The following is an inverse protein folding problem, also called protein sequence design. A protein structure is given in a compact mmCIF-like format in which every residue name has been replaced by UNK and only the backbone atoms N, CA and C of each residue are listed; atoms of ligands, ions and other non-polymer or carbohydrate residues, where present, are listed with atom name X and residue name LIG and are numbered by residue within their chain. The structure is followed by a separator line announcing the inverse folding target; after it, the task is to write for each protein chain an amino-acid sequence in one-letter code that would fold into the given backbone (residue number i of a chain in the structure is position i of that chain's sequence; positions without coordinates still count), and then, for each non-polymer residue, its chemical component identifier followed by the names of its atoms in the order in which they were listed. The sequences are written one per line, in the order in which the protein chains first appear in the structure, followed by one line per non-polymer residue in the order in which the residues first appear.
data_IF_351574109307
#
_entry.id   IF_351574109307
#
_cell.length_a   1.000
_cell.length_b   1.000
_cell.length_c   1.000
_cell.angle_alpha   90.00
_cell.angle_beta   90.00
_cell.angle_gamma   90.00
#
_symmetry.space_group_name_H-M   'P 1'
#
loop_
_entity.id
_entity.type
_entity.pdbx_description
1 polymer ?
#
# COMPACT_ATOMS: atom_id res chain seq x y z
N UNK A 1 36.99 34.75 -43.07
CA UNK A 1 37.31 33.55 -41.69
C UNK A 1 35.72 33.45 -41.05
N UNK A 2 34.95 32.57 -41.81
CA UNK A 2 33.51 31.83 -41.27
C UNK A 2 33.60 31.39 -40.11
N UNK A 3 32.68 31.65 -39.40
CA UNK A 3 32.35 31.52 -37.82
C UNK A 3 31.50 30.68 -37.72
N UNK A 4 31.85 28.91 -38.19
CA UNK A 4 31.69 28.00 -38.02
C UNK A 4 30.62 27.67 -36.37
N UNK A 5 29.34 27.77 -36.77
CA UNK A 5 28.46 27.73 -35.74
C UNK A 5 27.99 26.08 -35.66
N UNK A 6 29.17 25.69 -34.01
CA UNK A 6 28.76 24.57 -33.53
C UNK A 6 27.13 24.50 -33.49
N UNK A 7 26.26 23.72 -33.93
CA UNK A 7 25.13 23.46 -34.10
C UNK A 7 25.56 21.81 -33.10
N UNK A 8 25.54 21.77 -31.83
CA UNK A 8 25.20 20.45 -31.30
C UNK A 8 23.86 20.11 -31.43
N UNK A 9 23.97 18.77 -31.95
CA UNK A 9 22.77 18.15 -32.29
C UNK A 9 22.59 17.45 -30.99
N UNK A 10 22.02 17.96 -29.84
CA UNK A 10 21.21 17.00 -28.64
C UNK A 10 20.84 16.06 -29.24
N UNK A 11 21.13 14.52 -29.39
CA UNK A 11 19.99 13.77 -29.81
C UNK A 11 19.09 13.20 -28.81
N UNK A 12 17.48 14.05 -28.54
CA UNK A 12 16.97 13.73 -27.79
C UNK A 12 16.61 12.70 -26.55
N UNK A 13 16.86 11.25 -27.75
CA UNK A 13 16.73 10.41 -27.44
C UNK A 13 18.32 9.31 -26.26
N UNK A 14 19.35 10.31 -26.39
CA UNK A 14 20.42 10.13 -25.47
C UNK A 14 20.14 10.92 -24.20
N UNK A 15 19.33 12.25 -24.34
CA UNK A 15 19.02 12.76 -22.90
C UNK A 15 17.70 11.87 -22.34
N UNK A 16 17.16 11.29 -22.80
CA UNK A 16 16.54 10.06 -21.91
C UNK A 16 17.19 8.96 -21.45
N UNK A 17 17.83 8.77 -22.07
CA UNK A 17 18.60 7.43 -21.73
C UNK A 17 19.63 7.82 -20.64
N UNK A 18 20.08 9.20 -20.35
CA UNK A 18 21.09 9.63 -19.43
C UNK A 18 20.25 9.69 -18.53
N UNK A 19 18.97 10.20 -18.41
CA UNK A 19 18.23 10.00 -17.03
C UNK A 19 17.14 8.86 -17.18
N UNK A 20 17.01 8.22 -17.68
CA UNK A 20 17.12 6.60 -17.11
C UNK A 20 18.01 5.98 -16.58
N UNK A 21 19.38 6.15 -16.91
CA UNK A 21 20.55 5.43 -16.15
C UNK A 21 20.40 6.44 -14.72
N UNK A 22 19.95 7.31 -14.86
CA UNK A 22 20.00 8.34 -13.02
C UNK A 22 18.73 7.69 -11.80
N UNK A 23 17.74 7.24 -12.62
CA UNK A 23 16.61 7.00 -12.36
C UNK A 23 16.74 5.55 -11.53
N UNK A 24 17.45 4.97 -12.47
CA UNK A 24 18.35 3.41 -12.21
C UNK A 24 18.43 3.28 -10.45
N UNK A 25 19.72 4.25 -11.09
CA UNK A 25 20.86 4.57 -9.75
C UNK A 25 20.31 5.21 -8.49
N UNK A 26 19.56 5.94 -8.43
CA UNK A 26 18.54 6.30 -7.37
C UNK A 26 17.26 5.30 -7.01
N UNK A 27 17.03 4.49 -8.14
CA UNK A 27 15.91 3.22 -7.39
C UNK A 27 17.02 2.44 -6.90
N UNK A 28 18.11 1.90 -7.49
CA UNK A 28 18.98 0.73 -6.60
C UNK A 28 19.38 1.45 -5.34
N UNK A 29 19.86 2.83 -5.22
CA UNK A 29 19.89 3.96 -3.57
C UNK A 29 18.83 3.43 -3.13
N UNK A 30 17.54 3.43 -3.06
CA UNK A 30 16.54 3.15 -2.29
C UNK A 30 16.45 1.61 -1.33
N UNK A 31 17.26 0.55 -1.28
CA UNK A 31 17.89 -0.04 -1.05
C UNK A 31 18.92 -0.15 0.12
N UNK A 32 20.01 1.30 0.11
CA UNK A 32 20.83 1.26 1.02
C UNK A 32 20.60 1.69 2.41
N UNK A 33 21.04 0.68 3.39
CA UNK A 33 21.02 0.45 4.68
C UNK A 33 20.55 1.99 5.65
N UNK A 34 20.83 3.20 5.14
CA UNK A 34 20.45 4.34 5.66
C UNK A 34 18.99 4.66 5.48
N UNK A 35 18.28 3.95 4.41
CA UNK A 35 16.67 4.33 4.17
C UNK A 35 15.99 2.95 4.85
N UNK A 36 16.48 1.73 5.34
CA UNK A 36 16.02 0.44 5.62
C UNK A 36 14.97 1.16 6.30
N UNK A 37 15.14 1.68 7.79
CA UNK A 37 13.90 1.81 8.55
C UNK A 37 12.68 2.98 7.65
N UNK A 38 12.54 3.78 6.69
CA UNK A 38 11.47 4.34 6.61
C UNK A 38 10.81 2.91 5.41
N UNK A 39 9.46 3.73 5.42
CA UNK A 39 8.29 2.78 4.84
C UNK A 39 8.90 3.23 3.35
N UNK A 40 8.73 2.06 2.64
CA UNK A 40 8.60 1.77 1.35
C UNK A 40 9.15 2.97 0.21
N UNK A 41 7.39 3.59 0.19
CA UNK A 41 7.27 4.76 -0.95
C UNK A 41 8.68 5.83 -0.44
N UNK A 42 8.82 5.76 0.95
CA UNK A 42 9.87 7.23 1.44
C UNK A 42 10.77 6.77 1.18
N UNK A 43 11.35 5.96 1.13
CA UNK A 43 12.82 5.72 0.94
C UNK A 43 13.00 5.56 -1.03
N UNK A 44 12.29 5.59 -1.51
CA UNK A 44 11.78 5.89 -2.80
C UNK A 44 12.23 7.54 -3.28
N UNK A 45 11.09 8.26 -2.47
CA UNK A 45 11.51 9.59 -2.95
C UNK A 45 12.55 10.28 -1.93
N UNK A 46 12.69 9.74 -0.98
CA UNK A 46 14.03 10.42 0.11
C UNK A 46 15.68 10.26 -0.60
N UNK A 47 15.80 9.14 -1.84
CA UNK A 47 16.77 8.50 -2.92
C UNK A 47 16.61 9.55 -4.14
N UNK A 48 15.40 10.96 -4.38
CA UNK A 48 15.12 11.30 -5.33
C UNK A 48 14.65 10.47 -6.78
N UNK A 49 14.06 8.85 -6.23
CA UNK A 49 14.13 8.31 -7.28
C UNK A 49 12.32 8.48 -7.85
N UNK A 50 11.57 9.33 -7.31
CA UNK A 50 10.12 9.66 -7.76
C UNK A 50 10.35 10.69 -8.46
N UNK A 51 11.55 11.71 -8.66
CA UNK A 51 11.78 12.73 -9.26
C UNK A 51 12.07 12.61 -10.29
N UNK A 52 13.63 11.84 -10.53
CA UNK A 52 14.14 10.89 -11.66
C UNK A 52 13.48 10.63 -12.49
N UNK A 53 12.12 9.37 -12.23
CA UNK A 53 11.41 8.36 -13.44
C UNK A 53 10.29 9.72 -13.45
N UNK A 54 9.76 10.52 -12.83
CA UNK A 54 9.26 11.91 -13.59
C UNK A 54 10.04 12.56 -14.70
N UNK A 55 11.12 12.74 -14.73
CA UNK A 55 11.62 13.40 -15.44
C UNK A 55 12.07 12.60 -16.76
N UNK A 56 12.60 11.48 -16.43
CA UNK A 56 12.16 10.39 -17.63
C UNK A 56 11.06 10.64 -18.26
N UNK A 57 10.16 9.96 -17.64
CA UNK A 57 8.73 10.09 -18.16
C UNK A 57 8.33 11.70 -18.81
N UNK A 58 9.06 12.70 -18.40
CA UNK A 58 8.66 13.80 -19.40
C UNK A 58 9.06 14.13 -20.26
N UNK A 59 10.50 13.63 -20.46
CA UNK A 59 11.34 14.16 -21.47
C UNK A 59 11.21 12.97 -22.48
N UNK A 60 10.61 11.47 -22.28
CA UNK A 60 10.08 10.23 -22.65
C UNK A 60 9.04 10.95 -23.99
N UNK A 61 8.31 11.57 -23.19
CA UNK A 61 6.66 11.84 -23.86
C UNK A 61 7.21 12.90 -25.46
N UNK A 62 8.51 13.62 -24.67
CA UNK A 62 8.50 14.69 -26.11
C UNK A 62 9.31 14.26 -27.70
N UNK A 63 9.78 12.75 -27.34
CA UNK A 63 10.83 11.97 -28.06
C UNK A 63 9.67 11.03 -28.85
N UNK A 64 8.95 11.26 -28.65
CA UNK A 64 7.89 10.48 -29.43
C UNK A 64 6.98 9.18 -28.74
N UNK A 65 7.62 8.61 -27.42
CA UNK A 65 6.92 8.05 -26.56
C UNK A 65 5.73 8.44 -26.43
N UNK A 66 4.44 7.51 -26.41
CA UNK A 66 3.38 7.90 -25.60
C UNK A 66 3.82 8.31 -24.40
N UNK A 67 2.66 9.52 -23.52
CA UNK A 67 2.98 10.06 -21.85
C UNK A 67 2.82 9.00 -21.54
N UNK A 68 3.24 8.01 -21.00
CA UNK A 68 2.98 7.32 -19.72
C UNK A 68 3.13 8.41 -18.76
N UNK A 69 3.57 9.41 -18.24
CA UNK A 69 3.16 10.26 -16.90
C UNK A 69 1.60 10.38 -16.91
N UNK A 70 1.06 11.02 -18.00
CA UNK A 70 -0.41 11.38 -17.64
C UNK A 70 -1.11 10.04 -17.54
N UNK A 71 -0.72 8.96 -18.05
CA UNK A 71 -1.11 7.64 -17.81
C UNK A 71 -1.75 7.07 -16.67
N UNK A 72 -0.55 7.38 -15.55
CA UNK A 72 -0.43 7.16 -13.85
C UNK A 72 -1.48 7.16 -13.28
N UNK A 73 -2.32 8.46 -12.99
CA UNK A 73 -3.14 8.52 -11.86
C UNK A 73 -4.29 8.54 -12.58
N UNK A 74 -4.66 7.72 -14.06
CA UNK A 74 -6.25 7.05 -14.43
C UNK A 74 -6.09 6.28 -14.78
N UNK A 75 -4.90 5.48 -15.22
CA UNK A 75 -5.01 3.82 -16.19
C UNK A 75 -5.22 2.76 -15.04
N UNK A 76 -5.61 1.26 -15.25
CA UNK A 76 -5.09 0.55 -13.95
C UNK A 76 -4.05 0.02 -14.02
N UNK A 77 -3.51 -0.45 -12.43
CA UNK A 77 -2.62 -0.45 -12.23
C UNK A 77 -1.43 -1.54 -13.00
N UNK A 78 -2.60 -2.35 -13.12
CA UNK A 78 -1.61 -3.84 -13.76
C UNK A 78 -1.42 -3.45 -14.87
N UNK A 79 -2.56 -2.75 -16.10
CA UNK A 79 -1.97 -2.17 -17.54
C UNK A 79 -0.98 -1.71 -17.02
N UNK A 80 -0.73 -0.87 -16.07
CA UNK A 80 0.41 -0.14 -16.03
C UNK A 80 2.13 -0.89 -15.83
N UNK A 81 1.88 -1.83 -15.20
CA UNK A 81 2.48 -2.70 -15.17
C UNK A 81 3.26 -3.62 -16.59
N UNK A 82 1.82 -3.93 -17.16
CA UNK A 82 2.48 -4.89 -18.51
C UNK A 82 2.74 -3.75 -19.61
N UNK A 83 2.53 -2.61 -19.65
CA UNK A 83 2.94 -1.50 -20.38
C UNK A 83 4.14 -0.89 -20.54
N UNK A 84 4.46 -0.61 -19.27
CA UNK A 84 6.06 -0.10 -18.68
C UNK A 84 7.38 -0.81 -19.26
N UNK A 85 7.37 -2.33 -19.07
CA UNK A 85 8.78 -2.47 -19.86
C UNK A 85 8.61 -2.31 -21.75
N UNK A 86 7.62 -2.04 -22.02
CA UNK A 86 7.73 -1.45 -23.29
C UNK A 86 8.13 0.33 -23.64
N UNK A 87 7.94 1.12 -22.42
CA UNK A 87 8.32 2.07 -22.55
C UNK A 87 9.78 2.12 -22.13
N UNK A 88 10.13 1.63 -20.72
CA UNK A 88 11.76 1.49 -20.31
C UNK A 88 12.47 0.95 -21.20
N UNK A 89 12.22 -0.15 -22.10
CA UNK A 89 13.13 -0.49 -23.30
C UNK A 89 13.12 0.56 -24.65
N UNK A 90 12.25 1.22 -25.02
CA UNK A 90 12.23 2.54 -25.84
C UNK A 90 12.69 3.89 -24.96
N UNK A 91 12.53 4.12 -23.98
CA UNK A 91 13.60 5.34 -23.34
C UNK A 91 15.34 4.23 -23.53
N UNK A 92 15.93 3.19 -23.47
CA UNK A 92 16.85 3.06 -23.32
C UNK A 92 17.62 2.74 -24.32
N UNK A 93 16.74 3.13 -25.73
CA UNK A 93 17.31 2.63 -27.32
C UNK A 93 18.60 3.38 -27.52
N UNK A 94 19.15 4.13 -26.92
CA UNK A 94 20.40 4.92 -27.27
C UNK A 94 21.43 4.69 -26.18
N UNK A 95 21.01 3.82 -25.45
CA UNK A 95 22.14 2.79 -24.51
C UNK A 95 22.99 2.19 -24.81
N UNK A 96 24.37 1.86 -25.19
CA UNK A 96 25.06 0.87 -26.01
C UNK A 96 24.82 -0.86 -25.86
N UNK A 97 24.75 -0.43 -23.88
CA UNK A 97 24.20 -2.44 -23.65
C UNK A 97 23.02 -2.64 -23.70
N UNK A 98 22.22 -1.34 -23.94
CA UNK A 98 20.57 -1.59 -23.61
C UNK A 98 20.55 -1.82 -22.61
N UNK A 99 18.56 -1.83 -21.86
CA UNK A 99 18.53 -2.08 -20.85
C UNK A 99 18.61 -3.91 -20.62
N UNK A 100 19.24 -3.79 -18.79
CA UNK A 100 19.42 -5.42 -18.65
C UNK A 100 18.31 -5.97 -17.77
N UNK A 101 18.46 -7.12 -17.87
CA UNK A 101 16.94 -7.92 -16.91
C UNK A 101 17.15 -7.17 -15.34
N UNK A 102 18.06 -6.73 -15.01
CA UNK A 102 18.71 -6.30 -13.69
C UNK A 102 17.54 -4.98 -13.17
N UNK A 103 18.33 -4.00 -14.35
CA UNK A 103 17.49 -3.08 -15.09
C UNK A 103 16.21 -2.96 -14.67
N UNK A 104 15.61 -3.67 -15.98
CA UNK A 104 14.23 -3.99 -15.98
C UNK A 104 13.45 -4.35 -14.74
N UNK A 105 13.74 -5.11 -13.62
CA UNK A 105 13.54 -5.20 -12.14
C UNK A 105 13.37 -4.03 -11.48
N UNK A 106 14.49 -3.24 -11.43
CA UNK A 106 14.76 -1.82 -11.25
C UNK A 106 13.47 -1.31 -11.08
N UNK A 107 13.16 -0.61 -12.70
CA UNK A 107 12.37 0.04 -12.91
C UNK A 107 11.24 -0.54 -12.74
N UNK A 108 10.71 -2.09 -12.77
CA UNK A 108 9.34 -2.20 -12.23
C UNK A 108 9.51 -2.23 -10.90
N UNK A 109 10.11 -1.93 -10.09
CA UNK A 109 10.06 -1.59 -8.15
C UNK A 109 9.34 -0.58 -8.12
N UNK A 110 9.86 0.27 -9.12
CA UNK A 110 9.84 1.96 -9.09
C UNK A 110 8.35 2.40 -8.93
N UNK A 111 8.07 1.95 -10.06
CA UNK A 111 6.75 1.61 -10.67
C UNK A 111 5.44 1.87 -9.64
N UNK A 112 5.68 1.11 -8.53
CA UNK A 112 4.67 1.21 -7.77
C UNK A 112 4.64 2.40 -6.51
N UNK A 113 5.79 3.12 -6.54
CA UNK A 113 5.77 4.10 -5.66
C UNK A 113 5.61 5.78 -6.89
N UNK A 114 5.52 5.45 -8.47
CA UNK A 114 5.32 6.11 -8.94
C UNK A 114 3.80 6.40 -9.28
N UNK A 115 3.52 5.39 -9.12
CA UNK A 115 1.62 4.72 -9.04
C UNK A 115 1.18 5.88 -7.83
N UNK A 116 1.86 5.15 -6.68
CA UNK A 116 1.51 6.22 -5.71
C UNK A 116 1.05 7.43 -5.32
N UNK A 117 2.47 7.52 -5.33
CA UNK A 117 2.74 8.87 -6.14
C UNK A 117 1.84 9.75 -6.84
N UNK A 118 1.84 9.22 -7.92
CA UNK A 118 1.14 10.25 -9.02
C UNK A 118 -0.72 10.05 -8.59
N UNK A 119 -0.74 9.50 -7.86
CA UNK A 119 -2.37 8.82 -7.12
C UNK A 119 -2.47 10.02 -6.06
N UNK A 120 -1.93 11.04 -5.64
CA UNK A 120 -1.61 11.40 -4.47
C UNK A 120 -1.76 10.92 -2.83
N UNK A 121 -1.37 9.74 -3.13
CA UNK A 121 -1.36 8.13 -2.03
C UNK A 121 -1.49 8.89 -0.87
N UNK A 122 -2.11 8.65 -0.07
CA UNK A 122 -1.71 9.02 1.66
C UNK A 122 -1.38 7.81 2.70
N UNK A 123 -0.59 7.80 3.46
CA UNK A 123 0.03 6.74 4.33
C UNK A 123 -0.81 6.60 5.64
N UNK A 124 -1.18 5.21 5.90
CA UNK A 124 -1.44 4.77 7.01
C UNK A 124 -0.65 3.91 7.67
N UNK A 125 -0.52 4.31 9.34
CA UNK A 125 0.20 3.35 10.07
C UNK A 125 -0.87 2.87 11.24
N UNK A 126 -1.28 1.40 11.04
CA UNK A 126 -1.82 1.02 12.21
C UNK A 126 -1.24 0.60 13.62
N UNK A 127 -1.80 0.76 14.55
CA UNK A 127 -0.69 0.35 15.79
C UNK A 127 -1.41 -1.46 15.84
N UNK A 128 -0.23 -1.46 16.73
CA UNK A 128 0.22 -2.93 16.67
C UNK A 128 -1.49 -4.03 17.67
N UNK A 129 -1.67 -2.56 18.05
CA UNK A 129 -3.29 -3.05 19.29
C UNK A 129 -4.06 -2.99 17.87
N UNK A 130 -3.93 -2.49 16.59
CA UNK A 130 -5.13 -2.31 15.45
C UNK A 130 -4.51 -3.15 14.97
N UNK A 131 -3.51 -3.71 14.69
CA UNK A 131 -3.61 -5.05 13.92
C UNK A 131 -4.19 -6.21 14.30
N UNK A 132 -3.49 -6.88 15.73
CA UNK A 132 -4.15 -7.59 16.60
C UNK A 132 -5.79 -7.78 16.52
N UNK A 133 -6.32 -6.48 16.89
CA UNK A 133 -7.78 -6.64 17.06
C UNK A 133 -8.19 -6.92 15.29
N UNK A 134 -7.73 -6.76 14.40
CA UNK A 134 -8.27 -6.76 13.11
C UNK A 134 -8.01 -8.55 12.51
N UNK A 135 -6.81 -8.85 13.38
CA UNK A 135 -6.41 -10.69 13.24
C UNK A 135 -7.64 -11.45 13.44
N UNK A 136 -8.00 -10.88 15.05
CA UNK A 136 -9.03 -11.38 15.57
C UNK A 136 -10.21 -12.04 14.72
N UNK A 137 -10.62 -9.96 14.20
CA UNK A 137 -11.75 -10.09 13.87
C UNK A 137 -11.88 -10.45 12.36
N UNK A 138 -13.59 -10.89 12.40
CA UNK A 138 -14.05 -11.66 10.80
C UNK A 138 -15.26 -10.54 10.84
N UNK A 139 -15.22 -10.86 9.82
CA UNK A 139 -16.55 -9.73 8.59
C UNK A 139 -17.57 -10.55 8.46
N UNK A 140 -19.18 -10.72 8.54
CA UNK A 140 -20.21 -11.13 8.57
C UNK A 140 -20.35 -11.24 7.51
N UNK A 141 -20.79 -12.37 6.56
CA UNK A 141 -21.77 -12.58 5.23
C UNK A 141 -22.03 -11.58 4.91
N UNK A 142 -22.79 -10.93 5.49
CA UNK A 142 -23.80 -9.89 4.82
C UNK A 142 -23.46 -8.15 5.19
N UNK A 143 -22.02 -8.50 5.02
CA UNK A 143 -21.55 -7.12 4.57
C UNK A 143 -21.35 -7.31 3.53
N UNK A 144 -21.78 -5.87 2.33
CA UNK A 144 -21.38 -5.52 1.12
C UNK A 144 -20.25 -4.87 0.92
N UNK A 145 -19.98 -5.17 -0.25
CA UNK A 145 -18.34 -4.56 -0.90
C UNK A 145 -18.74 -2.63 -1.01
N UNK A 146 -19.55 -2.81 -1.48
CA UNK A 146 -19.93 -1.49 -1.65
C UNK A 146 -19.58 -0.44 -0.46
N UNK A 147 -19.12 -0.70 0.88
CA UNK A 147 -19.06 -0.43 2.37
C UNK A 147 -17.36 -0.20 2.71
N UNK A 148 -16.91 -0.57 1.42
CA UNK A 148 -15.09 -0.23 1.39
C UNK A 148 -15.04 0.82 0.56
N UNK A 149 -14.66 1.77 1.07
CA UNK A 149 -14.33 3.09 0.38
C UNK A 149 -12.59 3.08 0.96
N UNK A 150 -11.90 3.85 -0.01
CA UNK A 150 -10.57 4.49 0.19
C UNK A 150 -10.78 6.00 1.18
N UNK A 151 -10.15 6.12 1.99
CA UNK A 151 -10.18 7.87 2.17
C UNK A 151 -9.74 8.85 1.15
N UNK A 152 -8.96 8.08 0.45
CA UNK A 152 -7.73 9.02 -0.64
C UNK A 152 -8.12 7.68 -2.21
N UNK A 153 -7.54 8.57 -2.95
CA UNK A 153 -7.52 7.81 -4.59
C UNK A 153 -6.34 6.71 -4.42
N UNK A 154 -5.83 6.74 -3.65
CA UNK A 154 -4.67 5.61 -3.09
C UNK A 154 -4.59 5.83 -1.42
N UNK A 155 -3.87 4.53 -0.88
CA UNK A 155 -3.57 5.04 0.38
C UNK A 155 -2.23 3.76 0.77
N UNK A 156 -1.29 4.11 1.46
CA UNK A 156 -0.56 2.89 1.46
C UNK A 156 -0.26 2.26 3.12
N UNK A 157 -0.54 1.23 3.81
CA UNK A 157 -0.59 0.52 4.59
C UNK A 157 0.90 0.83 4.94
N UNK A 158 1.12 0.80 6.19
CA UNK A 158 3.16 0.62 6.76
C UNK A 158 2.44 -0.45 8.01
N UNK A 159 2.38 -1.45 8.09
CA UNK A 159 2.49 -2.40 9.07
C UNK A 159 3.64 -1.89 9.96
N UNK A 160 2.79 -2.49 11.63
CA UNK A 160 3.72 -2.03 12.70
C UNK A 160 4.44 -3.22 12.47
N UNK A 161 6.19 -3.00 13.38
CA UNK A 161 7.09 -4.11 12.81
C UNK A 161 6.39 -5.09 14.25
N UNK A 162 5.74 -5.24 14.61
CA UNK A 162 5.43 -5.78 15.89
C UNK A 162 4.10 -7.04 15.35
N UNK A 163 3.22 -6.54 14.23
CA UNK A 163 2.83 -7.75 14.00
C UNK A 163 3.51 -9.12 12.97
N UNK A 164 2.76 -10.03 13.67
CA UNK A 164 3.53 -11.23 13.28
C UNK A 164 3.58 -11.47 11.93
N UNK A 165 2.37 -11.69 10.84
CA UNK A 165 1.55 -12.24 9.79
C UNK A 165 2.21 -11.77 9.20
N UNK A 166 2.66 -10.66 8.92
CA UNK A 166 3.01 -9.65 7.62
C UNK A 166 4.38 -9.76 7.82
N UNK A 167 5.33 -9.80 9.21
CA UNK A 167 6.62 -10.23 9.10
C UNK A 167 7.16 -11.78 8.78
N UNK A 168 6.15 -12.02 8.74
CA UNK A 168 6.71 -13.85 8.36
C UNK A 168 6.66 -13.66 6.72
N UNK A 169 5.71 -13.18 6.54
CA UNK A 169 5.52 -12.93 4.74
C UNK A 169 6.40 -11.82 4.13
N UNK A 170 7.55 -11.35 5.12
CA UNK A 170 8.23 -9.89 4.62
C UNK A 170 7.20 -8.96 4.05
N UNK A 171 6.02 -8.53 4.17
CA UNK A 171 5.43 -7.41 3.60
C UNK A 171 6.01 -6.53 4.65
N UNK A 172 6.33 -5.34 4.15
CA UNK A 172 6.74 -3.79 4.58
C UNK A 172 6.03 -2.85 3.92
N UNK A 173 5.11 -2.83 2.92
CA UNK A 173 4.07 -2.05 2.08
C UNK A 173 2.92 -2.40 2.00
N UNK A 174 1.64 -2.43 2.25
CA UNK A 174 0.32 -2.39 1.49
C UNK A 174 0.08 -1.17 0.69
N UNK A 175 0.19 -1.20 -0.73
CA UNK A 175 -0.40 0.25 -1.50
C UNK A 175 -1.66 -0.30 -1.68
N UNK A 176 -3.10 0.22 -1.70
CA UNK A 176 -4.27 0.05 -2.32
C UNK A 176 -4.86 1.33 -3.20
N UNK A 177 -5.31 0.87 -4.39
CA UNK A 177 -5.60 1.86 -5.17
C UNK A 177 -6.68 1.83 -5.52
N UNK A 178 -8.02 2.41 -5.50
CA UNK A 178 -9.14 2.50 -6.25
C UNK A 178 -9.25 2.93 -7.41
N UNK A 179 -10.17 2.44 -8.51
CA UNK A 179 -9.43 3.14 -10.17
C UNK A 179 -10.76 2.63 -10.89
N UNK A 180 -11.26 2.95 -11.87
CA UNK A 180 -12.29 2.85 -12.60
C UNK A 180 -11.78 2.93 -14.12
N UNK A 181 -12.75 1.59 -14.30
CA UNK A 181 -12.19 0.70 -15.74
C UNK A 181 -13.19 0.83 -16.31
N UNK A 182 -12.37 1.67 -17.41
CA UNK A 182 -13.66 1.37 -18.70
C UNK A 182 -13.22 0.66 -19.83
N UNK A 183 -12.65 -0.16 -19.83
CA UNK A 183 -12.12 -0.96 -20.95
C UNK A 183 -13.15 -2.17 -21.81
N UNK A 184 -13.18 -2.74 -22.85
CA UNK A 184 -14.09 -3.35 -23.07
C UNK A 184 -14.03 -4.55 -22.47
N UNK A 185 -12.99 -5.03 -22.04
CA UNK A 185 -13.21 -6.19 -21.31
C UNK A 185 -13.27 -6.74 -19.59
N UNK A 186 -12.75 -4.97 -19.00
CA UNK A 186 -12.70 -4.75 -17.76
C UNK A 186 -13.68 -3.45 -17.39
N UNK A 187 -14.84 -3.57 -16.86
CA UNK A 187 -15.71 -2.66 -16.73
C UNK A 187 -15.97 -2.29 -14.73
N UNK A 188 -16.54 -1.16 -14.73
CA UNK A 188 -16.44 -0.57 -13.20
C UNK A 188 -15.33 -0.33 -12.30
N UNK A 189 -15.88 0.02 -11.05
CA UNK A 189 -14.51 0.22 -10.14
C UNK A 189 -14.02 -1.10 -9.50
N UNK A 190 -12.71 -0.91 -9.55
CA UNK A 190 -11.69 -1.93 -8.76
C UNK A 190 -10.53 -1.10 -7.92
N UNK A 191 -10.61 -2.44 -6.82
CA UNK A 191 -9.65 -1.98 -5.81
C UNK A 191 -8.24 -2.76 -6.10
N UNK A 192 -7.57 -2.16 -6.84
CA UNK A 192 -6.22 -2.84 -6.45
C UNK A 192 -5.39 -2.85 -5.23
N UNK A 193 -4.68 -4.07 -5.02
CA UNK A 193 -3.85 -4.60 -3.80
C UNK A 193 -2.90 -4.81 -4.35
N UNK A 194 -1.24 -3.83 -4.12
CA UNK A 194 -0.18 -4.20 -4.17
C UNK A 194 0.46 -4.36 -2.79
N UNK A 195 1.31 -5.27 -2.66
CA UNK A 195 2.13 -5.78 -1.38
C UNK A 195 3.81 -6.00 -2.42
N UNK A 196 4.12 -4.58 -1.13
CA UNK A 196 5.78 -4.79 -1.08
C UNK A 196 6.92 -5.30 -0.11
N UNK A 197 7.51 -6.64 -0.63
CA UNK A 197 8.00 -7.68 0.44
C UNK A 197 9.41 -7.63 0.44
N UNK A 198 10.16 -7.31 1.69
CA UNK A 198 11.71 -8.07 1.79
C UNK A 198 11.74 -9.33 1.79
N UNK A 199 12.15 -10.06 0.77
CA UNK A 199 12.48 -11.74 1.17
C UNK A 199 14.10 -12.03 1.87
N UNK A 200 14.21 -12.90 2.28
CA UNK A 200 15.52 -13.77 2.45
C UNK A 200 16.63 -13.19 1.82
N UNK A 201 17.55 -13.12 2.03
CA UNK A 201 18.84 -12.48 1.13
C UNK A 201 18.93 -10.70 0.15
N UNK A 202 17.79 -9.94 0.70
CA UNK A 202 17.33 -8.46 0.78
C UNK A 202 16.39 -8.22 -0.44
N UNK A 203 16.62 -9.76 -1.26
CA UNK A 203 15.62 -9.28 -2.64
C UNK A 203 14.30 -8.50 -2.20
N UNK A 204 14.07 -8.40 -3.20
CA UNK A 204 12.70 -7.53 -3.30
C UNK A 204 11.38 -8.24 -3.68
N UNK A 205 10.13 -8.59 -3.83
CA UNK A 205 8.72 -9.29 -4.35
C UNK A 205 7.91 -8.27 -4.62
N UNK A 206 7.06 -7.71 -5.25
CA UNK A 206 5.73 -7.31 -5.34
C UNK A 206 4.79 -8.43 -5.87
N UNK A 207 3.54 -8.04 -5.42
CA UNK A 207 2.50 -9.19 -5.73
C UNK A 207 1.13 -8.52 -5.63
N UNK A 208 0.13 -8.58 -6.86
CA UNK A 208 -0.71 -7.27 -7.13
C UNK A 208 -2.03 -8.64 -6.99
N UNK A 209 -3.01 -7.97 -7.02
CA UNK A 209 -4.61 -8.60 -6.89
C UNK A 209 -5.29 -6.99 -7.15
N UNK A 210 -6.47 -7.68 -8.25
CA UNK A 210 -7.40 -6.54 -8.69
C UNK A 210 -8.62 -7.59 -8.48
N UNK A 211 -9.55 -6.60 -7.54
CA UNK A 211 -11.18 -6.67 -7.02
C UNK A 211 -11.68 -6.03 -7.63
N UNK A 212 -13.11 -6.49 -8.20
CA UNK A 212 -13.92 -5.79 -8.65
C UNK A 212 -14.94 -5.43 -7.26
N UNK A 213 -15.13 -3.66 -7.73
CA UNK A 213 -16.09 -3.38 -6.69
C UNK A 213 -17.60 -2.76 -7.79
N UNK A 214 -17.92 -3.33 -9.04
CA UNK A 214 -18.79 -3.32 -9.57
C UNK A 214 -19.98 -3.53 -9.30
N UNK A 215 -19.86 -4.47 -8.45
CA UNK A 215 -21.32 -4.67 -7.97
C UNK A 215 -21.75 -4.27 -6.31
N UNK A 216 -21.85 -3.27 -6.10
CA UNK A 216 -21.69 -2.79 -4.41
C UNK A 216 -22.46 -3.71 -3.80
N UNK A 217 -23.55 -4.68 -4.00
CA UNK A 217 -24.56 -5.18 -3.04
C UNK A 217 -23.80 -6.50 -2.91
N UNK A 218 -22.96 -7.47 -3.70
CA UNK A 218 -22.27 -8.02 -3.50
C UNK A 218 -21.48 -8.10 -2.30
N UNK A 219 -21.49 -9.15 -1.65
CA UNK A 219 -21.15 -9.08 -0.45
C UNK A 219 -18.91 -9.40 0.07
N UNK A 220 -18.45 -8.94 1.10
CA UNK A 220 -16.79 -8.96 1.04
C UNK A 220 -16.38 -10.57 0.56
N UNK A 221 -17.33 -11.46 1.62
CA UNK A 221 -17.07 -12.56 1.33
C UNK A 221 -17.20 -13.29 0.09
N UNK A 222 -18.49 -13.24 -0.64
CA UNK A 222 -18.63 -13.05 -2.37
C UNK A 222 -17.36 -13.16 -2.79
N UNK A 223 -16.89 -11.66 -2.70
CA UNK A 223 -15.68 -10.95 -3.51
C UNK A 223 -14.52 -11.89 -3.34
N UNK A 224 -14.35 -12.55 -2.08
CA UNK A 224 -13.07 -13.36 -1.67
C UNK A 224 -13.66 -14.79 -2.53
N UNK A 225 -15.02 -14.89 -2.64
CA UNK A 225 -14.97 -16.57 -2.70
C UNK A 225 -14.62 -16.98 -4.44
N UNK A 226 -14.66 -15.41 -5.36
CA UNK A 226 -15.17 -15.56 -6.67
C UNK A 226 -13.50 -15.66 -7.34
N UNK A 227 -12.32 -15.30 -6.07
CA UNK A 227 -10.95 -15.23 -6.59
C UNK A 227 -10.65 -16.51 -7.27
N UNK A 228 -10.31 -16.68 -8.50
CA UNK A 228 -9.98 -17.86 -8.84
C UNK A 228 -9.04 -19.02 -8.24
N UNK A 229 -9.12 -19.83 -8.40
CA UNK A 229 -8.10 -21.04 -7.53
C UNK A 229 -7.14 -20.73 -8.18
N UNK A 230 -6.11 -20.46 -7.08
CA UNK A 230 -4.83 -20.77 -7.48
C UNK A 230 -4.01 -21.87 -6.43
N UNK A 231 -3.08 -21.89 -6.29
CA UNK A 231 -2.03 -22.45 -5.42
C UNK A 231 -2.75 -22.13 -3.89
N UNK A 232 -2.97 -23.49 -2.93
CA UNK A 232 -3.47 -23.07 -1.67
C UNK A 232 -2.39 -22.18 -0.95
N UNK A 233 -1.52 -21.75 -0.97
CA UNK A 233 -0.69 -20.38 -0.77
C UNK A 233 -0.88 -19.26 -1.21
N UNK A 234 -1.20 -19.25 -2.34
CA UNK A 234 -1.79 -18.23 -2.86
C UNK A 234 -2.97 -17.40 -2.99
N UNK A 235 -3.60 -18.85 -2.07
CA UNK A 235 -5.61 -18.10 -2.18
C UNK A 235 -5.17 -18.01 -0.62
N UNK A 236 -4.47 -18.49 0.79
CA UNK A 236 -4.23 -17.66 1.65
C UNK A 236 -3.35 -16.32 1.83
N UNK A 237 -2.67 -16.40 1.05
CA UNK A 237 -1.80 -14.79 0.72
C UNK A 237 -3.13 -14.08 0.34
N UNK A 238 -3.76 -14.30 -0.64
CA UNK A 238 -5.50 -13.03 -0.79
C UNK A 238 -5.84 -13.10 0.22
N UNK A 239 -6.09 -14.11 1.03
CA UNK A 239 -7.53 -14.23 1.85
C UNK A 239 -6.72 -13.42 3.48
N UNK A 240 -5.43 -13.15 3.76
CA UNK A 240 -4.59 -12.58 4.54
C UNK A 240 -4.66 -11.28 3.99
N UNK A 241 -3.95 -10.57 2.95
CA UNK A 241 -4.19 -9.32 2.24
C UNK A 241 -5.38 -8.57 1.99
N UNK A 242 -6.28 -9.21 1.21
CA UNK A 242 -7.36 -8.48 1.14
C UNK A 242 -8.53 -8.84 2.35
N UNK A 243 -8.57 -9.74 3.15
CA UNK A 243 -9.45 -9.97 4.32
C UNK A 243 -8.52 -8.66 5.55
N UNK A 244 -7.18 -8.33 5.69
CA UNK A 244 -7.10 -6.99 6.08
C UNK A 244 -7.34 -5.68 5.78
N UNK A 245 -7.07 -5.67 4.18
CA UNK A 245 -7.20 -4.11 4.12
C UNK A 245 -9.16 -3.92 3.68
N UNK A 246 -9.47 -4.81 4.07
CA UNK A 246 -11.27 -4.76 3.93
C UNK A 246 -11.41 -4.53 5.39
N UNK A 247 -10.62 -5.25 6.18
CA UNK A 247 -11.38 -4.65 7.25
C UNK A 247 -10.81 -3.84 8.08
N UNK A 248 -9.06 -3.24 7.85
CA UNK A 248 -8.94 -1.67 7.89
C UNK A 248 -10.14 -0.62 7.56
N UNK A 249 -10.23 -0.73 5.61
CA UNK A 249 -11.13 0.07 5.52
C UNK A 249 -12.60 -0.02 6.20
N UNK A 250 -13.32 -1.15 6.78
CA UNK A 250 -14.58 -0.73 7.42
C UNK A 250 -14.02 -0.35 8.75
N UNK A 251 -12.85 -0.59 9.31
CA UNK A 251 -12.66 0.27 10.77
C UNK A 251 -12.67 1.61 10.81
N UNK A 252 -11.70 2.22 9.29
CA UNK A 252 -11.57 3.54 9.19
C UNK A 252 -13.00 4.34 9.04
N UNK A 253 -14.35 3.43 8.32
CA UNK A 253 -15.58 3.93 8.56
C UNK A 253 -16.28 4.56 10.09
N UNK A 254 -16.25 3.60 11.24
CA UNK A 254 -16.28 3.88 12.73
C UNK A 254 -16.60 5.21 12.76
N UNK A 255 -17.73 5.39 13.60
CA UNK A 255 -17.63 7.01 14.35
C UNK A 255 -16.48 7.04 15.35
N UNK A 256 -16.22 5.62 16.32
CA UNK A 256 -14.67 6.20 17.04
C UNK A 256 -13.69 5.40 16.53
N UNK A 257 -13.54 5.35 15.34
CA UNK A 257 -12.08 5.20 14.93
C UNK A 257 -11.44 6.24 14.77
N UNK A 258 -10.24 5.80 15.83
CA UNK A 258 -9.13 6.54 16.44
C UNK A 258 -7.80 6.77 15.28
N UNK A 259 -8.00 7.99 14.40
CA UNK A 259 -6.90 8.37 13.58
C UNK A 259 -6.25 9.60 13.96
N UNK A 260 -5.20 9.72 14.20
CA UNK A 260 -4.27 10.82 14.06
C UNK A 260 -3.38 10.97 13.33
N UNK A 261 -3.34 12.24 12.47
CA UNK A 261 -2.12 13.03 11.15
C UNK A 261 -1.21 13.37 12.03
N UNK A 262 -0.17 12.92 11.54
CA UNK A 262 1.25 13.23 11.94
C UNK A 262 1.95 13.48 10.43
N UNK A 263 1.99 15.19 10.55
CA UNK A 263 2.18 16.11 9.56
C UNK A 263 3.77 16.44 9.35
N UNK A 264 4.26 15.58 9.64
CA UNK A 264 6.26 15.72 10.21
C UNK A 264 6.43 16.34 8.92
N UNK A 265 6.58 15.45 7.42
CA UNK A 265 7.15 16.32 6.57
C UNK A 265 6.62 17.63 5.92
N UNK A 266 4.93 17.68 6.00
CA UNK A 266 4.64 18.75 5.46
C UNK A 266 4.65 20.40 6.23
N UNK A 267 4.77 19.80 7.71
CA UNK A 267 5.19 20.80 8.49
C UNK A 267 6.79 21.35 8.54
N UNK A 268 7.64 20.36 8.14
CA UNK A 268 8.98 20.64 7.99
C UNK A 268 9.37 22.07 7.42
N UNK A 269 9.93 23.08 8.55
CA UNK A 269 10.42 24.38 7.68
C UNK A 269 11.90 24.25 6.83
N UNK A 270 11.54 24.62 5.28
CA UNK A 270 12.80 24.64 4.62
C UNK A 270 13.03 25.90 4.51
N UNK A 271 13.18 26.87 5.39
CA UNK A 271 13.95 28.16 5.66
C UNK A 271 14.75 27.68 6.58
N UNK A 272 16.60 27.26 5.16
CA UNK A 272 17.33 27.09 5.93
C UNK A 272 18.39 28.33 5.60
N UNK A 273 18.41 30.18 5.93
CA UNK A 273 18.56 30.67 5.84
C UNK A 273 19.80 30.88 7.11
N UNK A 274 21.16 30.78 6.55
CA UNK A 274 22.58 30.86 7.94
C UNK A 274 22.95 30.12 7.88
N UNK A 275 22.66 28.41 7.04
CA UNK A 275 23.57 27.35 7.10
C UNK A 275 24.46 27.48 6.00
N UNK A 276 25.55 26.92 6.31
CA UNK A 276 26.54 26.80 4.95
C UNK A 276 26.13 25.58 4.25
N UNK A 277 26.68 25.32 3.24
CA UNK A 277 26.02 24.47 2.13
C UNK A 277 25.93 22.96 2.49
N UNK A 278 26.53 22.63 3.25
CA UNK A 278 27.08 20.94 3.72
C UNK A 278 25.95 20.79 5.30
N UNK A 279 25.76 21.81 5.78
CA UNK A 279 24.45 21.85 6.56
C UNK A 279 22.79 21.81 6.07
N UNK A 280 23.43 22.98 4.98
CA UNK A 280 22.14 23.35 3.95
C UNK A 280 21.55 21.49 3.52
N UNK A 281 22.25 21.31 2.84
CA UNK A 281 22.52 19.76 2.16
C UNK A 281 21.81 18.35 2.70
N UNK A 282 22.54 18.42 4.52
CA UNK A 282 22.37 17.47 5.47
C UNK A 282 20.57 17.87 5.67
N UNK A 283 20.31 18.77 6.59
CA UNK A 283 19.39 19.19 6.52
C UNK A 283 18.14 19.33 5.54
N UNK A 284 17.93 19.83 4.18
CA UNK A 284 17.31 19.22 3.04
C UNK A 284 17.12 17.63 3.26
N UNK A 285 18.67 16.44 3.46
CA UNK A 285 17.98 14.85 3.35
C UNK A 285 17.30 14.77 4.65
N UNK A 286 17.47 15.40 5.61
CA UNK A 286 17.13 14.52 6.84
C UNK A 286 15.33 15.36 6.89
N UNK A 287 15.04 16.58 6.26
CA UNK A 287 13.59 16.43 6.26
C UNK A 287 12.61 15.29 4.89
N UNK A 288 13.53 15.12 3.46
CA UNK A 288 13.04 14.04 2.73
C UNK A 288 13.46 12.38 3.52
N UNK A 289 13.61 12.20 4.86
CA UNK A 289 13.41 11.40 5.37
C UNK A 289 12.26 11.34 6.28
N UNK A 290 11.61 12.32 6.71
CA UNK A 290 10.24 12.76 7.28
C UNK A 290 9.02 12.54 6.67
N UNK A 291 7.96 11.99 7.09
CA UNK A 291 6.75 11.74 5.86
C UNK A 291 5.36 12.05 6.55
N UNK A 292 4.60 12.08 6.01
CA UNK A 292 3.58 12.50 6.89
C UNK A 292 2.42 10.92 6.83
N UNK A 293 1.80 10.74 8.29
CA UNK A 293 1.06 9.74 7.99
C UNK A 293 0.08 9.60 9.13
N UNK A 294 -1.03 8.69 8.64
CA UNK A 294 -2.12 8.85 9.75
C UNK A 294 -1.70 7.43 11.05
N UNK A 295 -1.69 7.62 11.92
CA UNK A 295 -1.69 7.01 12.82
C UNK A 295 -3.23 5.84 13.19
N UNK A 296 -3.26 4.94 13.17
CA UNK A 296 -4.61 4.59 12.93
C UNK A 296 -5.19 3.10 14.23
N UNK A 297 -5.50 3.23 15.34
CA UNK A 297 -6.39 2.83 16.39
C UNK A 297 -5.89 3.01 17.33
N UNK A 298 -6.24 2.18 18.62
CA UNK A 298 -5.32 2.05 20.21
C UNK A 298 -4.24 2.05 20.30
N UNK A 299 -3.27 2.46 21.40
CA UNK A 299 -2.35 2.41 21.36
C UNK A 299 -2.03 1.20 22.16
N UNK A 300 -3.36 0.82 23.22
CA UNK A 300 -3.31 -0.42 23.74
C UNK A 300 -4.53 -1.25 23.27
N UNK A 301 -4.47 -2.73 23.51
CA UNK A 301 -6.12 -2.75 23.77
C UNK A 301 -6.11 -3.40 25.28
N UNK A 302 -7.83 -2.91 25.87
CA UNK A 302 -7.86 -3.07 27.09
C UNK A 302 -7.76 -4.55 27.47
N UNK A 303 -7.94 -5.77 26.08
CA UNK A 303 -8.53 -7.28 26.59
C UNK A 303 -7.64 -8.01 26.33
N UNK A 304 -6.29 -7.84 26.86
CA UNK A 304 -5.01 -9.18 26.70
C UNK A 304 -6.34 -10.35 26.63
N UNK A 305 -5.92 -10.98 26.03
CA UNK A 305 -6.16 -12.49 26.21
C UNK A 305 -4.68 -13.22 26.44
N UNK A 306 -5.40 -14.36 28.28
CA UNK A 306 -3.99 -14.26 29.02
C UNK A 306 -3.88 -15.29 28.02
N UNK A 307 -2.55 -15.18 27.58
CA UNK A 307 -1.96 -16.60 26.73
C UNK A 307 -1.70 -17.86 27.34
N UNK A 308 -2.32 -18.67 26.80
CA UNK A 308 -2.07 -20.71 27.07
C UNK A 308 -3.92 -21.11 26.78
N UNK A 309 -3.90 -22.00 26.35
CA UNK A 309 -4.93 -22.79 26.82
C UNK A 309 -4.74 -23.55 28.19
N UNK A 310 -5.74 -22.99 29.00
CA UNK A 310 -5.89 -23.37 30.17
C UNK A 310 -6.72 -24.80 29.21
N UNK A 311 -5.81 -26.00 30.02
CA UNK A 311 -6.23 -27.33 29.89
C UNK A 311 -7.53 -27.84 29.63
N UNK A 312 -7.78 -28.75 28.44
CA UNK A 312 -8.41 -29.76 28.50
C UNK A 312 -8.15 -30.60 29.99
N UNK A 313 -9.00 -30.82 30.49
CA UNK A 313 -8.87 -31.32 32.07
C UNK A 313 -10.46 -31.59 32.21
N UNK A 314 -10.95 -31.88 32.04
CA UNK A 314 -12.18 -32.96 32.82
C UNK A 314 -13.59 -31.70 32.82
N UNK A 315 -14.75 -31.82 31.97
CA UNK A 315 -16.06 -31.48 32.57
C UNK A 315 -17.01 -32.27 31.58
N UNK A 316 -17.55 -32.75 32.44
CA UNK A 316 -19.19 -33.51 31.77
C UNK A 316 -20.37 -32.65 31.12
N UNK A 317 -20.41 -32.78 30.08
CA UNK A 317 -22.06 -32.16 29.73
C UNK A 317 -21.97 -30.74 30.35
N UNK A 318 -22.17 -30.05 28.19
CA UNK A 318 -22.99 -28.84 27.92
C UNK A 318 -23.04 -27.81 28.54
N UNK A 319 -21.91 -27.29 29.46
CA UNK A 319 -21.90 -26.07 30.44
C UNK A 319 -21.26 -25.13 29.43
N UNK A 320 -21.45 -24.32 28.54
CA UNK A 320 -20.40 -23.10 27.90
C UNK A 320 -19.61 -22.64 29.28
N UNK A 321 -18.20 -22.96 29.27
CA UNK A 321 -17.32 -22.02 30.31
C UNK A 321 -17.42 -20.46 29.40
N UNK A 322 -16.87 -19.89 30.36
CA UNK A 322 -16.29 -18.40 30.27
C UNK A 322 -15.20 -18.23 29.22
N UNK A 323 -15.52 -17.26 27.82
CA UNK A 323 -14.99 -17.23 26.86
C UNK A 323 -14.78 -16.31 26.04
N UNK A 324 -13.76 -15.68 25.80
CA UNK A 324 -13.82 -14.37 24.60
C UNK A 324 -14.78 -14.40 23.61
N UNK A 325 -15.77 -13.93 22.75
CA UNK A 325 -16.26 -13.79 22.11
C UNK A 325 -15.48 -12.73 20.80
N UNK A 326 -14.92 -13.96 19.67
CA UNK A 326 -14.09 -12.92 18.62
C UNK A 326 -15.29 -11.67 18.02
N UNK A 327 -14.38 -10.46 18.06
CA UNK A 327 -15.08 -9.51 17.41
C UNK A 327 -15.28 -9.53 16.17
N UNK A 328 -16.54 -9.02 15.33
CA UNK A 328 -16.66 -8.59 14.30
C UNK A 328 -17.11 -7.59 13.74
N UNK A 329 -17.34 -7.59 11.98
CA UNK A 329 -17.92 -6.36 11.66
C UNK A 329 -19.17 -7.09 10.80
N UNK A 330 -20.68 -6.24 11.07
CA UNK A 330 -21.68 -7.13 10.56
C UNK A 330 -22.77 -5.58 10.36
N UNK A 331 -23.31 -6.11 9.42
CA UNK A 331 -24.82 -4.80 9.34
C UNK A 331 -25.66 -5.03 10.64
N UNK A 332 -26.30 -3.96 10.91
CA UNK A 332 -27.10 -3.50 12.40
C UNK A 332 -28.04 -2.84 11.15
N UNK A 333 -29.60 -3.14 11.26
CA UNK A 333 -30.74 -2.46 10.83
C UNK A 333 -31.11 -1.50 11.92
N UNK A 334 -31.78 -0.60 11.23
CA UNK A 334 -32.13 0.88 12.26
C UNK A 334 -33.12 1.52 11.63
N UNK A 335 -33.22 2.48 12.54
CA UNK A 335 -33.82 3.73 11.58
C UNK A 335 -35.51 3.36 11.79
N UNK A 336 -36.54 4.44 11.39
CA UNK A 336 -37.78 3.72 11.37
C UNK A 336 -38.29 2.25 10.48
N UNK A 337 -38.63 1.21 11.57
CA UNK A 337 -39.48 0.12 10.95
C UNK A 337 -37.74 -1.05 10.61
N UNK A 338 -36.47 -0.24 10.96
CA UNK A 338 -35.44 -1.00 11.06
C UNK A 338 -34.97 -0.96 9.42
N UNK A 339 -35.98 0.07 8.65
CA UNK A 339 -35.49 -0.06 7.00
C UNK A 339 -33.68 0.41 6.51
N UNK A 340 -33.59 0.81 7.27
CA UNK A 340 -31.85 1.50 6.94
C UNK A 340 -31.20 0.28 7.31
N UNK A 341 -29.68 0.48 6.77
CA UNK A 341 -28.36 -0.64 7.54
C UNK A 341 -27.24 -0.05 7.71
N UNK A 342 -26.43 -0.03 8.39
CA UNK A 342 -25.26 0.75 8.93
C UNK A 342 -24.11 -0.43 9.02
N UNK A 343 -23.00 -0.51 9.40
CA UNK A 343 -21.66 -1.22 9.50
C UNK A 343 -21.56 -1.08 10.74
N UNK A 344 -21.89 -2.01 11.31
CA UNK A 344 -20.87 -1.72 13.23
C UNK A 344 -20.14 -2.64 13.29
N UNK A 345 -18.90 -2.49 14.15
CA UNK A 345 -18.42 -3.33 14.80
C UNK A 345 -18.35 -3.55 16.02
N UNK A 346 -18.40 -4.84 16.67
CA UNK A 346 -18.85 -5.82 17.81
C UNK A 346 -17.50 -5.82 18.34
N UNK A 347 -17.17 -5.19 19.01
CA UNK A 347 -15.71 -5.81 19.59
C UNK A 347 -15.89 -6.75 20.61
N UNK A 348 -14.73 -7.29 21.10
CA UNK A 348 -14.28 -8.44 21.79
C UNK A 348 -15.20 -8.30 23.13
N UNK A 349 -15.87 -9.40 23.46
CA UNK A 349 -16.74 -9.59 24.72
C UNK A 349 -16.67 -10.90 25.68
N UNK A 350 -16.47 -10.62 26.58
CA UNK A 350 -16.48 -11.69 27.91
C UNK A 350 -17.72 -12.71 27.67
N UNK A 351 -18.13 -13.88 27.09
CA UNK A 351 -19.59 -14.33 27.09
C UNK A 351 -19.08 -15.18 28.75
N UNK A 352 -20.25 -15.43 29.67
CA UNK A 352 -20.22 -15.70 30.89
C UNK A 352 -19.01 -15.17 31.92
N UNK A 353 -18.75 -14.27 31.88
CA UNK A 353 -18.42 -13.49 32.82
C UNK A 353 -18.54 -13.81 34.02
N UNK A 354 -19.95 -14.25 34.37
CA UNK A 354 -20.39 -14.46 35.98
C UNK A 354 -19.53 -15.78 36.08
N UNK A 355 -18.47 -16.33 35.52
CA UNK A 355 -17.83 -17.76 35.80
C UNK A 355 -16.21 -17.92 35.40
N UNK A 356 -15.37 -16.40 35.71
CA UNK A 356 -14.71 -16.07 35.72
C UNK A 356 -14.08 -15.98 37.21
N UNK A 357 -13.24 -17.37 38.04
CA UNK A 357 -13.07 -16.86 38.81
C UNK A 357 -12.03 -15.94 39.30
N UNK A 358 -12.66 -14.84 40.46
CA UNK A 358 -11.59 -13.93 40.94
C UNK A 358 -10.32 -14.52 41.68
#
# INVERSE_FOLDING_TARGET
METIRHFSYHDPNAIVSVLLKSALETTAAADDPVYRRLPPPVRYRATGAIDAWKRVMVEGAKVGHADFGSAIPVFPVERLYDEFPRFVKGWGGSLISGISEHDALLAHRSLLWQIYYGSDGVMYEPTAALHRLLDDAYIAEDVPVGLIELPAPAMCIVPSPEWTGVKQKGIRAIAVFRRDFDTPSVRGQHLTIATWQETGGGATRLRFGSYPLSDPDKTIVQVIDDIPEGSAEDREYVLFVLGYVAKLLLYLKLPDARIEANLAHSRASRDLRGLGERKHRERLAQIEQLYDRHVVGPAVLDWERPGGDLGEAGASHHEKRAHWRRPHFKMQPYGPGSSLRKVIFVGPVIVRADRLSP
#
